data_IF_084531687621
#
_entry.id   IF_084531687621
#
_cell.length_a   1.000
_cell.length_b   1.000
_cell.length_c   1.000
_cell.angle_alpha   90.00
_cell.angle_beta   90.00
_cell.angle_gamma   90.00
#
_symmetry.space_group_name_H-M   'P 1'
#
loop_
_entity.id
_entity.type
_entity.pdbx_description
1 polymer ?
#
# COMPACT_ATOMS: atom_id res chain seq x y z
N UNK A 1 -8.99 5.31 2.15
CA UNK A 1 -8.54 6.41 0.88
C UNK A 1 -8.61 5.49 -0.48
N UNK A 2 -9.06 6.74 -1.81
CA UNK A 2 -9.14 6.62 -2.73
C UNK A 2 -8.00 6.60 -3.54
N UNK A 3 -8.09 6.28 -4.81
CA UNK A 3 -6.99 6.12 -6.15
C UNK A 3 -6.95 7.91 -6.15
N UNK A 4 -7.85 8.65 -5.48
CA UNK A 4 -7.74 10.52 -6.14
C UNK A 4 -6.60 10.82 -5.03
N UNK A 5 -6.78 10.66 -3.31
CA UNK A 5 -6.23 10.79 -2.65
C UNK A 5 -4.67 10.45 -3.05
N UNK A 6 -4.17 9.21 -3.47
CA UNK A 6 -2.84 8.69 -3.40
C UNK A 6 -2.18 9.64 -4.41
N UNK A 7 -2.96 10.14 -6.09
CA UNK A 7 -2.91 10.46 -6.96
C UNK A 7 -1.64 11.55 -6.58
N UNK A 8 -1.79 12.53 -5.33
CA UNK A 8 -0.88 13.62 -5.00
C UNK A 8 0.43 13.43 -5.15
N UNK A 9 0.70 12.22 -4.90
CA UNK A 9 2.23 11.83 -5.06
C UNK A 9 2.77 11.03 -5.99
N UNK A 10 2.24 11.29 -7.36
CA UNK A 10 2.20 11.08 -8.50
C UNK A 10 3.18 12.06 -8.91
N UNK A 11 4.63 11.38 -9.91
CA UNK A 11 4.77 10.41 -10.01
C UNK A 11 5.24 9.28 -8.82
N UNK A 12 4.60 8.27 -8.12
CA UNK A 12 5.21 7.88 -7.24
C UNK A 12 6.32 6.98 -8.01
N UNK A 13 7.38 6.88 -6.88
CA UNK A 13 8.50 6.51 -7.02
C UNK A 13 9.17 7.03 -7.77
N UNK A 14 8.77 8.11 -8.12
CA UNK A 14 9.40 8.92 -9.04
C UNK A 14 9.19 9.09 -10.74
N UNK A 15 8.59 7.35 -11.08
CA UNK A 15 8.22 7.33 -12.47
C UNK A 15 6.56 6.69 -12.89
N UNK A 16 5.65 6.59 -11.38
CA UNK A 16 4.98 5.52 -11.50
C UNK A 16 3.62 6.46 -11.17
N UNK A 17 2.12 5.62 -12.29
CA UNK A 17 1.14 6.59 -12.62
C UNK A 17 -0.07 5.80 -11.75
N UNK A 18 -0.67 5.88 -10.93
CA UNK A 18 -1.85 4.87 -10.52
C UNK A 18 -2.65 4.68 -11.52
N UNK A 19 -3.56 3.39 -12.43
CA UNK A 19 -4.80 3.78 -13.33
C UNK A 19 -5.56 2.99 -12.64
N UNK A 20 -6.00 1.94 -11.95
CA UNK A 20 -7.07 1.66 -11.26
C UNK A 20 -7.09 0.86 -10.07
N UNK A 21 -7.95 0.53 -9.24
CA UNK A 21 -7.74 -0.37 -7.61
C UNK A 21 -8.36 -1.48 -8.24
N UNK A 22 -7.20 -2.12 -7.97
CA UNK A 22 -6.99 -3.76 -8.00
C UNK A 22 -7.46 -4.10 -6.73
N UNK A 23 -7.77 -4.21 -5.98
CA UNK A 23 -8.58 -4.36 -4.41
C UNK A 23 -8.41 -3.48 -2.98
N UNK A 24 -8.86 -4.05 -2.18
CA UNK A 24 -9.17 -3.38 -0.81
C UNK A 24 -9.11 -4.40 0.46
N UNK A 25 -8.44 -4.39 1.48
CA UNK A 25 -8.40 -4.85 2.67
C UNK A 25 -8.70 -3.73 4.29
N UNK A 26 -8.31 -4.63 4.83
CA UNK A 26 -8.45 -3.89 6.34
C UNK A 26 -7.28 -2.42 6.50
N UNK A 27 -6.41 -2.92 5.97
CA UNK A 27 -4.86 -2.44 6.17
C UNK A 27 -4.69 -1.23 5.06
N UNK A 28 -5.79 -1.60 3.76
CA UNK A 28 -5.65 -0.22 2.22
C UNK A 28 -6.33 -0.93 1.08
N UNK A 29 -5.79 -0.07 0.63
CA UNK A 29 -5.68 -0.49 -0.64
C UNK A 29 -4.62 -0.64 -1.56
N UNK A 30 -4.68 -1.84 -3.34
CA UNK A 30 -4.06 -1.99 -3.86
C UNK A 30 -4.65 -1.50 -5.45
N UNK A 31 -3.30 -0.70 -5.89
CA UNK A 31 -3.98 -0.06 -7.15
C UNK A 31 -3.05 -0.78 -8.33
N UNK A 32 -3.60 -0.90 -9.32
CA UNK A 32 -2.58 -0.83 -10.47
C UNK A 32 -1.47 0.42 -10.71
N UNK A 33 -0.54 0.10 -10.84
CA UNK A 33 0.30 1.17 -11.51
C UNK A 33 1.29 1.43 -12.63
N UNK A 34 1.37 2.00 -13.59
CA UNK A 34 2.12 1.91 -14.76
C UNK A 34 3.37 3.18 -15.04
N UNK A 35 4.19 2.59 -15.55
CA UNK A 35 5.19 3.96 -15.73
C UNK A 35 5.50 3.35 -17.57
N UNK A 36 5.75 4.52 -18.27
CA UNK A 36 6.28 4.03 -19.65
C UNK A 36 8.07 5.04 -19.75
N UNK A 37 8.20 3.80 -20.32
CA UNK A 37 9.98 4.12 -20.84
C UNK A 37 10.10 5.57 -22.08
N UNK A 38 10.65 5.92 -21.32
CA UNK A 38 11.15 8.02 -22.50
C UNK A 38 11.43 6.93 -23.47
N UNK A 39 12.27 6.10 -23.42
CA UNK A 39 13.72 5.74 -24.91
C UNK A 39 12.14 5.35 -25.58
N UNK A 40 12.16 4.01 -25.55
CA UNK A 40 11.24 3.40 -26.31
C UNK A 40 9.86 3.12 -26.55
N UNK A 41 9.12 3.63 -25.45
CA UNK A 41 7.87 3.98 -25.07
C UNK A 41 7.01 2.34 -23.99
N UNK A 42 7.52 1.49 -23.79
CA UNK A 42 7.68 0.34 -23.25
C UNK A 42 6.44 1.01 -21.97
N UNK A 43 5.51 0.16 -21.91
CA UNK A 43 4.69 0.29 -20.64
C UNK A 43 5.34 -0.66 -19.65
N UNK A 44 5.27 -0.54 -18.09
CA UNK A 44 5.67 -1.48 -17.48
C UNK A 44 4.33 -1.33 -16.66
N UNK A 45 3.97 -2.54 -15.72
CA UNK A 45 3.02 -2.39 -15.01
C UNK A 45 3.70 -2.88 -13.58
N UNK A 46 3.14 -2.52 -12.21
CA UNK A 46 2.71 -2.65 -10.78
C UNK A 46 2.13 -2.82 -10.22
N UNK A 47 2.63 -3.29 -8.86
CA UNK A 47 0.92 -2.62 -7.98
C UNK A 47 1.47 -2.21 -7.00
N UNK A 48 0.68 -0.97 -6.25
CA UNK A 48 1.27 -0.52 -4.93
C UNK A 48 -0.06 -1.04 -4.33
N UNK A 49 0.58 -1.21 -3.28
CA UNK A 49 0.19 -0.93 -2.10
C UNK A 49 -0.21 0.28 -0.96
N UNK A 50 -1.43 0.88 -0.97
CA UNK A 50 -1.74 2.47 0.01
C UNK A 50 -1.71 1.68 0.87
N UNK A 51 -1.43 2.38 2.10
CA UNK A 51 -1.95 2.37 3.54
C UNK A 51 -1.87 3.36 4.32
N UNK A 52 -2.83 4.10 5.05
CA UNK A 52 -3.24 5.40 5.59
C UNK A 52 -3.33 5.04 7.29
N UNK A 53 -2.28 5.71 7.69
CA UNK A 53 -2.55 5.46 9.17
C UNK A 53 -2.58 6.41 10.12
N UNK A 54 -3.77 7.06 10.95
CA UNK A 54 -4.85 6.27 10.89
C UNK A 54 -5.86 5.73 10.05
N UNK A 55 -6.68 5.16 9.42
CA UNK A 55 -7.29 4.65 8.41
C UNK A 55 -8.20 5.59 8.11
N UNK A 56 -8.70 6.24 9.40
CA UNK A 56 -10.20 7.21 9.22
C UNK A 56 -10.28 8.17 10.45
N UNK A 57 -10.59 9.79 10.32
CA UNK A 57 -10.66 10.49 11.35
C UNK A 57 -11.45 10.06 12.50
N UNK A 58 -12.12 8.57 12.26
CA UNK A 58 -12.83 8.28 13.53
C UNK A 58 -12.22 7.56 14.26
N UNK A 59 -10.72 6.74 13.86
CA UNK A 59 -10.20 6.21 14.71
C UNK A 59 -8.80 6.84 15.32
N UNK A 60 -8.84 7.84 14.84
CA UNK A 60 -8.00 8.84 15.33
C UNK A 60 -8.98 9.71 16.97
N UNK A 61 -10.14 9.42 16.44
CA UNK A 61 -11.02 10.30 17.45
C UNK A 61 -10.98 9.18 18.54
N UNK A 62 -11.24 8.44 18.13
CA UNK A 62 -11.76 7.28 19.20
C UNK A 62 -10.16 6.98 20.40
N UNK A 63 -9.23 6.73 19.55
CA UNK A 63 -8.01 6.67 20.54
C UNK A 63 -8.34 7.83 20.93
N UNK A 64 -8.43 9.33 20.98
CA UNK A 64 -8.18 10.59 21.48
C UNK A 64 -8.83 10.10 23.11
N UNK A 65 -10.23 9.72 22.73
CA UNK A 65 -11.53 9.59 23.75
C UNK A 65 -11.21 8.56 24.39
N UNK A 66 -11.14 7.39 23.76
CA UNK A 66 -11.33 5.82 24.68
C UNK A 66 -10.08 5.62 25.17
N UNK A 67 -9.26 6.32 24.96
CA UNK A 67 -7.91 5.91 25.72
C UNK A 67 -7.18 7.03 26.47
N UNK A 68 -8.07 8.20 26.25
CA UNK A 68 -7.52 9.53 26.90
C UNK A 68 -6.42 9.78 27.08
N UNK A 69 -5.69 9.85 25.81
CA UNK A 69 -4.68 10.17 24.82
C UNK A 69 -4.81 11.87 24.67
N UNK A 70 -3.23 12.39 24.48
CA UNK A 70 -3.59 14.31 23.99
C UNK A 70 -2.62 13.67 22.70
N UNK A 71 -2.90 14.47 21.51
CA UNK A 71 -2.42 14.36 20.57
C UNK A 71 -1.08 13.92 20.60
N UNK A 72 -0.09 14.05 21.55
CA UNK A 72 0.98 13.76 21.19
C UNK A 72 1.21 11.85 21.86
N UNK A 73 -0.05 11.88 22.40
CA UNK A 73 -0.03 10.53 22.77
C UNK A 73 -0.09 9.64 21.37
N UNK A 74 -1.39 10.37 21.03
CA UNK A 74 -2.20 9.24 19.69
C UNK A 74 -0.94 9.32 18.78
N UNK A 75 0.04 10.66 18.40
CA UNK A 75 0.63 10.32 17.78
C UNK A 75 1.73 9.11 18.15
N UNK A 76 2.07 8.96 18.98
CA UNK A 76 3.03 8.15 19.09
C UNK A 76 2.60 6.75 18.91
N UNK A 77 0.97 6.81 19.34
CA UNK A 77 0.22 5.87 19.29
C UNK A 77 0.33 4.81 17.77
N UNK A 78 0.02 5.44 17.01
CA UNK A 78 -0.06 5.63 15.97
C UNK A 78 1.18 5.16 15.22
N UNK A 79 2.54 5.98 15.38
CA UNK A 79 4.17 5.64 15.00
C UNK A 79 4.06 4.45 15.18
N UNK A 80 4.18 3.76 16.63
CA UNK A 80 4.60 2.52 16.88
C UNK A 80 4.12 1.39 15.89
N UNK A 81 2.75 1.76 15.59
CA UNK A 81 2.40 0.89 14.53
C UNK A 81 2.67 1.06 13.15
N UNK A 82 3.42 1.94 12.58
CA UNK A 82 3.75 1.99 11.56
C UNK A 82 5.47 2.12 11.65
N UNK A 83 5.86 2.10 12.93
CA UNK A 83 7.21 1.29 12.75
C UNK A 83 7.26 -0.44 12.54
N UNK A 84 6.54 -0.95 13.23
CA UNK A 84 5.91 -2.39 13.08
C UNK A 84 5.61 -2.70 11.70
N UNK A 85 4.69 -1.72 11.07
CA UNK A 85 4.55 -2.55 9.98
C UNK A 85 6.01 -1.93 9.09
N UNK A 86 6.22 -1.15 8.80
CA UNK A 86 7.90 -1.19 8.24
C UNK A 86 8.84 -2.16 8.72
N UNK A 87 9.26 -2.34 9.89
CA UNK A 87 9.67 -3.84 9.92
C UNK A 87 9.18 -5.27 9.08
N UNK A 88 7.60 -5.26 9.18
CA UNK A 88 7.25 -6.42 8.53
C UNK A 88 7.48 -6.19 6.72
N UNK A 89 7.76 -4.74 6.42
CA UNK A 89 7.99 -4.90 5.32
C UNK A 89 9.34 -5.15 4.40
N UNK A 90 10.42 -4.73 6.30
CA UNK A 90 11.65 -5.07 5.40
C UNK A 90 12.06 -6.80 5.60
N UNK A 91 11.11 -7.40 6.44
CA UNK A 91 11.45 -8.63 6.58
C UNK A 91 10.83 -9.45 4.94
N UNK A 92 9.78 -8.69 4.95
CA UNK A 92 9.21 -9.35 3.12
C UNK A 92 10.19 -9.11 2.28
N UNK A 93 10.97 -8.04 2.72
CA UNK A 93 11.72 -7.78 1.62
C UNK A 93 13.02 -8.73 1.49
N UNK A 94 12.99 -9.51 2.27
CA UNK A 94 14.54 -10.45 2.86
C UNK A 94 14.29 -11.83 1.50
N UNK A 95 13.01 -12.00 1.85
CA UNK A 95 12.48 -13.10 1.25
C UNK A 95 12.04 -13.11 -0.25
N UNK A 96 12.96 -11.96 -1.07
CA UNK A 96 12.02 -11.32 -2.46
C UNK A 96 12.98 -12.34 -3.12
N UNK A 97 12.56 -12.44 -4.46
CA UNK A 97 13.37 -13.50 -4.95
C UNK A 97 12.73 -14.85 -5.01
N UNK A 98 12.19 -15.28 -3.97
CA UNK A 98 11.35 -16.81 -3.96
C UNK A 98 9.99 -17.10 -4.38
N UNK A 99 9.94 -18.17 -5.04
CA UNK A 99 9.42 -18.69 -6.43
C UNK A 99 7.94 -18.15 -6.30
N UNK A 100 6.99 -18.80 -4.79
CA UNK A 100 5.46 -18.58 -4.66
C UNK A 100 5.18 -16.71 -3.82
N UNK A 101 6.35 -16.00 -3.59
CA UNK A 101 6.52 -14.91 -3.22
C UNK A 101 6.85 -13.61 -3.88
N UNK A 102 5.26 -12.80 -3.76
CA UNK A 102 5.36 -11.54 -4.35
C UNK A 102 6.42 -10.46 -4.14
N UNK A 103 7.56 -10.19 -5.02
CA UNK A 103 8.55 -9.40 -4.91
C UNK A 103 7.60 -8.10 -4.04
N UNK A 104 8.18 -7.60 -3.03
CA UNK A 104 8.33 -5.84 -2.81
C UNK A 104 9.64 -5.56 -3.23
N UNK A 105 9.27 -4.09 -4.02
CA UNK A 105 10.05 -3.43 -4.98
C UNK A 105 10.76 -2.53 -4.01
N UNK A 106 9.46 -1.19 -3.68
CA UNK A 106 9.92 -0.38 -3.11
C UNK A 106 9.18 -0.17 -1.83
N UNK A 107 9.39 1.13 -1.06
CA UNK A 107 8.38 1.68 -0.21
C UNK A 107 8.45 3.16 -0.24
N UNK A 108 7.54 3.54 0.52
CA UNK A 108 7.81 4.78 1.34
C UNK A 108 6.98 5.08 2.33
N UNK A 109 7.45 6.17 3.40
CA UNK A 109 6.92 5.84 4.72
C UNK A 109 6.26 8.46 4.39
N UNK A 110 5.12 8.52 4.24
CA UNK A 110 5.07 9.86 4.33
C UNK A 110 4.39 10.16 5.37
N UNK A 111 4.57 10.70 6.41
CA UNK A 111 4.26 11.45 7.70
C UNK A 111 3.68 12.61 7.18
N UNK A 112 2.51 12.77 7.54
CA UNK A 112 1.40 13.99 7.00
C UNK A 112 2.02 15.16 8.05
N UNK A 113 2.09 16.60 7.31
CA UNK A 113 2.43 17.76 7.88
C UNK A 113 0.90 18.37 7.68
N UNK A 114 -0.21 18.35 8.10
CA UNK A 114 -1.58 18.81 8.41
C UNK A 114 -2.23 18.32 9.73
N UNK A 115 -1.47 17.19 10.55
CA UNK A 115 -2.37 16.55 11.33
C UNK A 115 -1.22 15.28 11.44
N UNK A 116 -2.08 14.18 12.45
CA UNK A 116 -1.47 13.04 12.66
C UNK A 116 -1.66 11.94 12.03
N UNK A 117 -0.54 11.61 11.40
CA UNK A 117 -1.36 10.42 10.28
C UNK A 117 0.14 9.89 9.38
N UNK A 118 0.34 9.30 8.68
CA UNK A 118 1.19 8.72 7.83
C UNK A 118 0.73 8.28 6.50
N UNK A 119 1.17 7.97 5.22
CA UNK A 119 0.86 7.09 4.43
C UNK A 119 1.87 6.49 3.95
N UNK A 120 1.32 5.11 3.82
CA UNK A 120 2.80 4.03 3.68
C UNK A 120 2.28 3.49 1.94
N UNK A 121 3.36 3.84 0.80
CA UNK A 121 3.27 3.35 0.19
C UNK A 121 4.51 2.64 -0.36
N UNK A 122 3.78 0.93 -0.71
CA UNK A 122 4.60 -0.12 -0.99
C UNK A 122 4.65 -0.63 -2.66
N UNK A 123 5.73 -0.95 -3.59
CA UNK A 123 5.65 -1.14 -4.89
C UNK A 123 5.78 -2.52 -4.62
N UNK A 124 4.87 -3.38 -5.46
CA UNK A 124 5.13 -4.64 -5.60
C UNK A 124 4.83 -5.49 -6.89
N UNK A 125 5.78 -6.28 -6.80
CA UNK A 125 5.55 -7.01 -8.81
C UNK A 125 3.89 -6.79 -9.22
N UNK A 126 3.86 -6.89 -9.80
CA UNK A 126 2.06 -7.48 -10.81
C UNK A 126 2.42 -8.66 -11.56
N UNK A 127 2.26 -9.33 -10.95
CA UNK A 127 2.62 -10.85 -11.76
C UNK A 127 1.10 -10.89 -13.18
N UNK A 128 2.07 -11.12 -13.76
CA UNK A 128 1.22 -10.88 -15.76
C UNK A 128 -0.29 -11.91 -15.38
N UNK A 129 -0.04 -13.27 -14.91
CA UNK A 129 -1.61 -13.88 -14.60
C UNK A 129 -2.29 -13.67 -14.03
N UNK A 130 -2.36 -12.46 -13.29
CA UNK A 130 -3.02 -12.34 -12.55
C UNK A 130 -4.51 -11.73 -12.81
N UNK A 131 -4.93 -10.95 -14.17
CA UNK A 131 -6.20 -10.45 -14.23
C UNK A 131 -6.49 -11.63 -15.30
N UNK A 132 -5.59 -12.67 -15.50
CA UNK A 132 -6.11 -13.65 -16.49
C UNK A 132 -6.86 -14.25 -14.88
N UNK A 133 -5.84 -14.72 -13.86
CA UNK A 133 -6.33 -15.37 -12.82
C UNK A 133 -7.70 -14.80 -12.36
N UNK A 134 -8.28 -13.59 -11.94
CA UNK A 134 -9.01 -13.43 -11.59
C UNK A 134 -9.99 -13.29 -12.52
N UNK A 135 -9.91 -13.93 -14.14
CA UNK A 135 -11.05 -13.64 -15.06
C UNK A 135 -11.28 -15.46 -14.94
N UNK A 136 -10.70 -16.03 -14.48
CA UNK A 136 -10.37 -18.21 -14.53
C UNK A 136 -11.37 -18.13 -12.89
N UNK A 137 -11.29 -17.29 -12.07
CA UNK A 137 -11.73 -17.95 -10.65
C UNK A 137 -12.57 -16.66 -10.11
N UNK A 138 -13.75 -16.43 -10.36
CA UNK A 138 -15.01 -15.70 -10.33
C UNK A 138 -14.40 -15.32 -8.45
N UNK A 139 -14.19 -15.93 -7.46
CA UNK A 139 -13.91 -16.34 -6.28
C UNK A 139 -12.60 -15.87 -5.29
N UNK A 140 -11.78 -16.13 -6.53
CA UNK A 140 -10.44 -16.29 -6.11
C UNK A 140 -10.07 -14.64 -6.17
N UNK A 141 -10.35 -13.28 -6.11
CA UNK A 141 -10.14 -12.46 -6.32
C UNK A 141 -9.40 -11.61 -4.92
N UNK A 142 -9.90 -12.27 -4.00
CA UNK A 142 -9.48 -12.26 -2.68
C UNK A 142 -8.53 -13.11 -2.25
N UNK A 143 -8.19 -14.60 -2.77
CA UNK A 143 -7.11 -15.24 -2.61
C UNK A 143 -5.72 -14.43 -3.33
N UNK A 144 -5.72 -14.32 -4.50
CA UNK A 144 -4.88 -13.24 -5.74
C UNK A 144 -4.41 -12.03 -4.59
N UNK A 145 -5.12 -11.09 -4.45
CA UNK A 145 -4.79 -9.97 -3.23
C UNK A 145 -3.99 -10.46 -2.15
N UNK A 146 -4.11 -11.41 -1.61
CA UNK A 146 -3.09 -12.13 -0.77
C UNK A 146 -2.18 -12.45 -0.97
N UNK A 147 -2.35 -13.08 -2.24
CA UNK A 147 -0.48 -13.13 -2.45
C UNK A 147 0.12 -11.77 -3.37
N UNK A 148 -0.29 -11.48 -3.51
CA UNK A 148 0.23 -9.83 -3.44
C UNK A 148 0.24 -8.79 -2.16
N UNK A 149 0.44 -10.07 -0.93
CA UNK A 149 0.97 -9.19 0.15
C UNK A 149 0.15 -8.51 0.86
N UNK A 150 -0.97 -7.79 0.62
CA UNK A 150 -1.73 -7.40 1.67
C UNK A 150 -2.52 -7.96 2.66
N UNK A 151 -2.89 -9.16 2.34
CA UNK A 151 -2.93 -10.21 3.76
C UNK A 151 -1.86 -10.10 4.78
N UNK A 152 -1.49 -9.14 6.00
CA UNK A 152 -0.49 -9.38 6.46
C UNK A 152 -1.21 -9.68 8.28
#
# INVERSE_FOLDING_TARGET
>A
MDAEYYKKYEPVFGKWYITKQLGAGSYGKVFEIQRTDALDGTVYRGALKAITIPSSPEELQSVLDEDGLDRQGASSYFRETVVALNREIALMNKVKGHSNIVSYEDHDVIEHTDGIGWDILIRMELLTPISQYFKQFDTIPRQAVLRLGIDL
#
